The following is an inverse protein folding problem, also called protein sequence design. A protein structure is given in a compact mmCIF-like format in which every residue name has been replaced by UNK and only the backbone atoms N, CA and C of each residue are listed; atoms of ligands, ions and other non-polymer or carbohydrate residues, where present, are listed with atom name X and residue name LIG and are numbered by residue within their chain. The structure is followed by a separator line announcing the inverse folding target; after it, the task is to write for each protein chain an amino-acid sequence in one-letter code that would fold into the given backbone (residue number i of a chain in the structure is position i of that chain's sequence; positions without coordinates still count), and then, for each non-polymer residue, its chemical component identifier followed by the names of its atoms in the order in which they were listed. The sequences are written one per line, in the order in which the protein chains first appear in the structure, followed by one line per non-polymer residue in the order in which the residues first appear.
data_IF_774616533138
#
_entry.id   IF_774616533138
#
_cell.length_a   1.000
_cell.length_b   1.000
_cell.length_c   1.000
_cell.angle_alpha   90.00
_cell.angle_beta   90.00
_cell.angle_gamma   90.00
#
_symmetry.space_group_name_H-M   'P 1'
#
loop_
_entity.id
_entity.type
_entity.pdbx_description
1 polymer ?
#
# COMPACT_ATOMS: atom_id res chain seq x y z
N UNK A 1 16.87 30.38 -0.65
CA UNK A 1 16.41 29.72 0.82
C UNK A 1 15.94 28.45 0.03
N UNK A 2 17.23 27.44 1.24
CA UNK A 2 17.35 25.83 1.04
C UNK A 2 15.96 25.35 1.80
N UNK A 3 15.44 24.07 0.85
CA UNK A 3 14.29 23.51 1.37
C UNK A 3 14.35 22.29 1.99
N UNK A 4 15.92 22.22 2.72
CA UNK A 4 15.95 21.25 4.00
C UNK A 4 15.61 21.74 5.32
N UNK A 5 14.83 21.46 5.95
CA UNK A 5 14.49 21.57 6.79
C UNK A 5 12.40 22.27 7.20
N UNK A 6 11.84 20.87 6.87
CA UNK A 6 10.53 21.11 7.35
C UNK A 6 9.75 19.91 7.68
N UNK A 7 9.85 19.28 8.40
CA UNK A 7 8.75 18.86 8.92
C UNK A 7 8.01 17.50 7.90
N UNK A 8 7.63 16.08 8.60
CA UNK A 8 6.89 15.21 8.21
C UNK A 8 6.62 14.78 9.46
N UNK A 9 5.86 15.31 10.24
CA UNK A 9 5.30 14.68 11.52
C UNK A 9 4.35 13.30 11.22
N UNK A 10 5.13 12.20 11.51
CA UNK A 10 4.22 10.63 10.83
C UNK A 10 3.32 10.79 12.08
N UNK A 11 1.60 10.89 11.95
CA UNK A 11 0.78 10.78 12.69
C UNK A 11 0.81 9.22 12.90
N UNK A 12 0.36 9.10 14.02
CA UNK A 12 0.17 7.55 15.18
C UNK A 12 -1.21 7.08 14.43
N UNK A 13 -1.38 6.06 14.07
CA UNK A 13 -2.51 5.63 14.01
C UNK A 13 -2.36 4.55 14.17
N UNK A 14 -1.97 4.13 15.94
CA UNK A 14 -2.46 3.20 17.12
C UNK A 14 -2.63 4.20 18.52
N UNK A 15 -3.29 4.71 18.68
CA UNK A 15 -3.70 5.03 20.18
C UNK A 15 -4.55 4.10 20.54
N UNK A 16 -4.23 2.85 20.83
CA UNK A 16 -4.26 2.31 21.93
C UNK A 16 -3.77 2.35 22.81
N UNK A 17 -4.30 3.40 23.96
CA UNK A 17 -4.02 3.97 25.25
C UNK A 17 -2.46 2.80 25.57
N UNK A 18 -1.52 2.56 25.49
CA UNK A 18 -0.38 2.54 25.98
C UNK A 18 0.26 3.43 27.42
N UNK A 19 -0.23 3.91 27.96
CA UNK A 19 -0.11 4.25 29.07
C UNK A 19 0.62 2.78 29.60
N UNK A 20 1.90 2.89 29.69
CA UNK A 20 2.80 2.16 30.50
C UNK A 20 2.91 3.26 31.90
N UNK A 21 2.52 2.39 32.84
CA UNK A 21 2.74 3.26 34.07
C UNK A 21 3.56 1.95 34.72
N UNK A 22 4.33 1.46 33.80
CA UNK A 22 5.62 0.90 34.59
C UNK A 22 7.09 1.69 33.92
N UNK A 23 7.68 1.79 34.51
CA UNK A 23 8.89 2.15 34.36
C UNK A 23 9.79 1.63 32.92
N UNK A 24 10.42 2.23 31.48
CA UNK A 24 10.73 1.29 30.49
C UNK A 24 12.14 1.22 31.10
N UNK A 25 12.65 -0.60 31.11
CA UNK A 25 13.92 -0.87 31.62
C UNK A 25 14.68 -1.40 30.05
N UNK A 26 15.69 -0.56 30.00
CA UNK A 26 17.16 -1.90 28.75
C UNK A 26 17.39 -2.95 29.75
N UNK A 27 17.93 -3.79 29.03
CA UNK A 27 18.63 -4.69 29.20
C UNK A 27 20.07 -4.35 29.78
N UNK A 28 20.73 -3.09 29.34
CA UNK A 28 21.79 -2.88 30.03
C UNK A 28 21.17 -2.12 31.74
N UNK A 29 19.91 -2.28 32.09
CA UNK A 29 20.00 -1.71 33.13
C UNK A 29 19.03 -0.06 33.36
N UNK A 30 19.63 0.51 32.13
CA UNK A 30 18.98 1.76 31.87
C UNK A 30 17.63 1.73 32.37
N UNK A 31 17.45 2.65 33.21
CA UNK A 31 15.66 2.90 33.54
C UNK A 31 15.04 3.97 33.28
N UNK A 32 13.98 3.89 32.47
CA UNK A 32 13.57 5.44 31.95
C UNK A 32 12.01 5.65 32.91
N UNK A 33 12.27 6.42 33.95
CA UNK A 33 10.69 6.49 34.74
C UNK A 33 10.22 7.75 34.29
N UNK A 34 8.77 7.17 34.27
CA UNK A 34 7.32 7.97 33.89
C UNK A 34 7.19 7.97 32.84
N UNK A 35 7.93 7.37 31.83
CA UNK A 35 8.28 7.73 30.64
C UNK A 35 6.78 7.41 29.82
N UNK A 36 6.36 7.84 28.45
CA UNK A 36 5.28 7.58 27.68
C UNK A 36 5.56 7.38 26.27
N UNK A 37 5.30 6.17 25.77
CA UNK A 37 5.54 6.09 24.85
C UNK A 37 4.97 7.06 23.44
N UNK A 38 5.77 7.87 22.78
CA UNK A 38 5.58 8.88 21.85
C UNK A 38 4.79 8.36 20.64
N UNK A 39 6.07 7.78 19.72
CA UNK A 39 5.74 6.94 18.85
C UNK A 39 6.49 5.73 18.94
N UNK A 40 6.41 4.64 17.97
CA UNK A 40 7.11 3.72 17.75
C UNK A 40 7.90 3.42 15.89
N UNK A 41 9.05 2.98 15.97
CA UNK A 41 9.82 3.72 14.82
C UNK A 41 10.14 1.93 14.72
N UNK A 42 10.79 1.80 13.19
CA UNK A 42 11.22 0.22 12.74
C UNK A 42 12.24 -0.57 13.55
N UNK A 43 12.98 0.50 14.08
CA UNK A 43 14.13 0.25 14.82
C UNK A 43 14.58 0.57 16.40
N UNK A 44 13.19 1.15 17.08
CA UNK A 44 12.60 1.15 18.44
C UNK A 44 11.90 2.32 18.76
N UNK A 45 11.94 2.56 19.77
CA UNK A 45 10.59 3.27 20.51
C UNK A 45 11.31 4.61 20.56
N UNK A 46 10.55 6.06 20.71
CA UNK A 46 10.48 6.84 21.09
C UNK A 46 9.29 7.31 22.17
N UNK A 47 10.35 7.42 23.34
CA UNK A 47 9.79 7.72 24.92
C UNK A 47 9.77 9.57 24.97
N UNK A 48 9.02 9.76 25.62
CA UNK A 48 8.67 11.35 26.08
C UNK A 48 8.58 11.42 27.65
N UNK A 49 9.72 11.98 28.18
CA UNK A 49 9.47 11.99 29.65
C UNK A 49 9.64 13.59 30.17
N UNK A 50 9.45 13.65 31.80
CA UNK A 50 9.60 15.05 32.28
C UNK A 50 11.27 15.56 31.55
N UNK A 51 12.13 14.69 31.81
CA UNK A 51 13.79 15.15 31.39
C UNK A 51 13.63 15.15 29.94
N UNK A 52 12.94 15.00 29.02
CA UNK A 52 12.89 15.15 27.82
C UNK A 52 12.22 14.06 26.40
N UNK A 53 13.28 13.68 25.14
CA UNK A 53 12.50 13.06 24.54
C UNK A 53 13.54 11.63 24.29
N UNK A 54 13.71 10.58 24.28
CA UNK A 54 14.60 9.49 24.22
C UNK A 54 13.93 8.34 23.44
N UNK A 55 14.71 7.73 22.54
CA UNK A 55 14.79 6.80 21.27
C UNK A 55 15.44 5.60 22.09
N UNK A 56 14.89 4.35 22.80
CA UNK A 56 15.28 3.50 23.09
C UNK A 56 15.12 1.97 21.91
N UNK A 57 16.34 1.61 21.13
CA UNK A 57 16.22 1.06 20.36
C UNK A 57 15.39 -0.57 20.61
N UNK A 58 15.09 -1.45 19.82
CA UNK A 58 14.46 -2.63 20.17
C UNK A 58 15.37 -3.67 20.63
N UNK A 59 17.12 -3.93 19.97
CA UNK A 59 17.58 -4.52 20.12
C UNK A 59 18.67 -4.36 22.00
N UNK A 60 18.19 -2.83 22.86
CA UNK A 60 18.32 -2.67 23.88
C UNK A 60 17.18 -2.96 25.37
N UNK A 61 16.16 -3.54 23.84
CA UNK A 61 15.13 -3.56 25.09
C UNK A 61 14.45 -5.22 25.51
N UNK A 62 14.27 -5.20 26.35
CA UNK A 62 13.61 -6.75 26.55
C UNK A 62 12.59 -7.69 26.01
N UNK A 63 12.76 -9.32 25.45
CA UNK A 63 11.96 -9.67 24.82
C UNK A 63 10.32 -9.09 24.36
N UNK A 64 9.77 -8.92 25.52
CA UNK A 64 8.20 -8.38 26.03
C UNK A 64 8.24 -7.12 25.61
N UNK A 65 8.76 -6.37 25.38
CA UNK A 65 8.69 -5.20 24.94
C UNK A 65 8.89 -5.14 23.54
N UNK A 66 9.66 -5.81 22.80
CA UNK A 66 9.96 -6.24 21.22
C UNK A 66 8.65 -6.95 20.92
N UNK A 67 7.94 -8.04 21.75
CA UNK A 67 6.82 -8.94 21.03
C UNK A 67 5.78 -7.62 21.25
N UNK A 68 5.38 -6.75 22.73
CA UNK A 68 4.52 -6.15 22.90
C UNK A 68 4.71 -4.59 21.32
N UNK A 69 5.67 -4.41 20.96
CA UNK A 69 5.84 -3.14 19.83
C UNK A 69 5.93 -3.94 17.99
N UNK A 70 6.15 -5.36 17.93
CA UNK A 70 6.69 -6.31 17.38
C UNK A 70 5.36 -5.31 15.65
N UNK A 71 4.12 -5.29 16.18
CA UNK A 71 3.23 -5.04 14.95
C UNK A 71 3.47 -4.11 14.79
N UNK A 72 3.20 -2.75 15.20
CA UNK A 72 3.97 -1.60 15.49
C UNK A 72 4.78 -1.08 14.68
N UNK A 73 6.00 -2.03 14.70
CA UNK A 73 7.66 -2.00 14.50
C UNK A 73 7.19 -2.37 12.83
N UNK A 74 7.07 -3.57 12.20
CA UNK A 74 6.44 -4.04 11.40
C UNK A 74 5.18 -2.73 10.54
N UNK A 75 4.50 -2.24 11.02
CA UNK A 75 3.65 -1.10 10.22
C UNK A 75 4.97 0.21 10.07
N UNK A 76 5.57 0.42 11.05
CA UNK A 76 6.82 1.95 10.78
C UNK A 76 7.92 1.27 10.10
N UNK A 77 8.02 0.13 9.64
CA UNK A 77 9.19 -0.14 9.05
C UNK A 77 8.37 -0.51 7.78
N UNK A 78 6.95 -0.37 7.37
CA UNK A 78 6.63 -0.60 6.16
C UNK A 78 6.17 1.03 5.63
N UNK A 79 6.38 1.58 6.11
CA UNK A 79 6.00 3.05 6.20
C UNK A 79 7.40 3.46 6.25
N UNK A 80 8.53 3.56 6.47
CA UNK A 80 9.54 4.60 6.75
C UNK A 80 10.24 4.22 5.31
N UNK A 81 9.61 4.02 4.07
CA UNK A 81 10.27 3.94 2.75
C UNK A 81 9.67 4.86 2.13
N UNK A 82 10.90 5.82 1.99
CA UNK A 82 10.75 7.44 1.13
C UNK A 82 10.43 7.73 -0.08
N UNK A 83 9.69 6.69 -1.14
CA UNK A 83 9.35 7.25 -2.27
C UNK A 83 8.13 6.37 -2.51
N UNK A 84 7.18 7.14 -2.91
CA UNK A 84 5.71 6.39 -3.32
C UNK A 84 6.15 4.87 -4.60
N UNK A 85 6.85 4.84 -4.89
CA UNK A 85 7.61 3.48 -5.84
C UNK A 85 7.86 2.64 -5.01
N UNK A 86 8.31 2.81 -4.00
CA UNK A 86 8.45 1.36 -2.80
C UNK A 86 7.14 1.13 -2.18
N UNK A 87 6.84 2.43 -1.84
CA UNK A 87 4.95 2.00 -1.36
C UNK A 87 4.86 0.79 -2.21
N UNK A 88 4.44 1.44 -3.71
CA UNK A 88 4.06 0.71 -4.67
C UNK A 88 4.11 -0.64 -5.06
N UNK A 89 5.66 -0.97 -4.81
CA UNK A 89 6.35 -2.36 -4.76
C UNK A 89 5.93 -3.24 -3.60
N UNK A 90 5.78 -2.27 -2.59
CA UNK A 90 5.35 -3.18 -1.32
C UNK A 90 4.00 -3.32 -1.35
N UNK A 91 3.05 -2.57 -1.90
CA UNK A 91 1.47 -2.93 -2.14
C UNK A 91 1.44 -4.03 -3.49
N UNK A 92 2.56 -3.94 -4.57
CA UNK A 92 2.30 -5.38 -5.37
C UNK A 92 2.44 -6.77 -4.25
N UNK A 93 3.52 -6.53 -3.60
CA UNK A 93 3.83 -7.94 -2.63
C UNK A 93 2.88 -8.18 -1.75
N UNK A 94 2.47 -6.94 -1.20
CA UNK A 94 1.27 -7.37 -0.20
C UNK A 94 0.06 -7.93 -0.70
N UNK A 95 -0.34 -7.55 -1.86
CA UNK A 95 -1.32 -8.02 -2.92
C UNK A 95 -1.11 -9.35 -3.31
N UNK A 96 0.28 -9.60 -3.61
CA UNK A 96 0.68 -10.96 -3.58
C UNK A 96 0.34 -12.02 -2.60
N UNK A 97 1.00 -11.86 -1.56
CA UNK A 97 0.60 -12.74 -0.22
C UNK A 97 -0.87 -12.69 0.19
N UNK A 98 -1.61 -12.15 -0.69
CA UNK A 98 -3.32 -12.10 0.23
C UNK A 98 -3.40 -11.04 1.19
N UNK A 99 -2.56 -10.11 1.12
CA UNK A 99 -2.65 -9.40 2.45
C UNK A 99 -3.51 -7.64 2.21
N UNK A 100 -4.82 -8.31 1.86
CA UNK A 100 -5.67 -6.76 1.50
C UNK A 100 -5.56 -5.90 1.85
N UNK A 101 -5.82 -5.97 3.04
CA UNK A 101 -5.83 -4.42 4.58
C UNK A 101 -4.42 -3.54 4.23
N UNK A 102 -3.24 -4.33 4.50
CA UNK A 102 -2.30 -4.26 4.27
C UNK A 102 -1.89 -3.06 2.62
N UNK A 103 -2.26 -3.71 1.77
CA UNK A 103 -2.52 -3.03 0.52
C UNK A 103 -3.10 -1.84 0.02
N UNK A 104 -4.39 -2.40 1.39
CA UNK A 104 -5.38 -1.13 1.01
C UNK A 104 -4.87 0.28 1.82
N UNK A 105 -3.64 0.24 2.91
CA UNK A 105 -3.26 1.01 3.78
C UNK A 105 -2.17 1.96 3.01
N UNK A 106 -1.40 0.78 1.69
CA UNK A 106 -0.18 1.44 1.23
C UNK A 106 -0.98 2.58 0.27
N UNK A 107 -1.95 2.07 -0.47
CA UNK A 107 -2.55 2.44 -1.74
C UNK A 107 -2.88 4.17 -1.36
N UNK A 108 -3.73 3.73 -0.30
CA UNK A 108 -4.14 5.04 0.72
C UNK A 108 -3.06 5.99 1.12
N UNK A 109 -2.03 5.40 1.84
CA UNK A 109 -0.66 6.26 1.98
C UNK A 109 -0.31 7.02 0.59
N UNK A 110 -0.33 6.28 -0.61
CA UNK A 110 0.55 6.70 -1.70
C UNK A 110 -0.33 8.01 -2.41
N UNK A 111 -1.66 8.41 -2.15
CA UNK A 111 -2.79 8.80 -2.43
C UNK A 111 -2.54 10.18 -1.74
N UNK A 112 -2.72 9.80 -0.45
CA UNK A 112 -2.53 11.30 1.29
C UNK A 112 -1.09 11.92 0.87
N UNK A 113 -0.14 11.08 0.99
CA UNK A 113 0.89 11.78 1.08
C UNK A 113 1.72 11.94 -0.09
N UNK A 114 1.43 11.74 -1.07
CA UNK A 114 2.21 11.67 -2.33
C UNK A 114 1.09 12.48 -3.84
N UNK A 115 0.04 13.15 -3.13
CA UNK A 115 -0.75 12.88 -4.30
C UNK A 115 -0.72 13.32 -5.89
N UNK A 116 0.41 13.88 -5.76
CA UNK A 116 1.03 14.89 -7.17
C UNK A 116 1.79 13.43 -7.99
N UNK A 117 2.21 11.94 -7.18
CA UNK A 117 3.29 11.33 -7.82
C UNK A 117 2.16 10.78 -9.05
N UNK A 118 3.44 9.61 -9.83
CA UNK A 118 2.52 8.90 -10.74
C UNK A 118 1.86 7.85 -10.06
N UNK A 119 2.71 7.10 -9.35
CA UNK A 119 1.93 6.26 -8.60
C UNK A 119 0.61 6.34 -7.96
N UNK A 120 0.19 7.37 -7.30
CA UNK A 120 -1.05 8.19 -6.84
C UNK A 120 -2.03 7.76 -7.80
N UNK A 121 -1.76 8.44 -9.27
CA UNK A 121 -2.41 8.76 -10.57
C UNK A 121 -2.29 6.93 -10.77
N UNK A 122 -1.52 5.78 -10.67
CA UNK A 122 -1.91 4.89 -10.90
C UNK A 122 -2.74 4.11 -9.69
N UNK A 123 -3.12 4.62 -8.66
CA UNK A 123 -4.19 4.32 -7.72
C UNK A 123 -4.95 4.60 -7.75
N UNK A 124 -5.30 6.00 -8.31
CA UNK A 124 -6.57 6.82 -8.52
C UNK A 124 -7.42 6.32 -9.86
N UNK A 125 -6.77 5.61 -10.74
CA UNK A 125 -6.85 5.12 -11.70
C UNK A 125 -7.86 3.52 -11.47
N UNK A 126 -7.14 2.67 -10.60
CA UNK A 126 -7.31 1.49 -10.14
C UNK A 126 -8.64 1.43 -9.18
N UNK A 127 -8.39 2.80 -8.52
CA UNK A 127 -10.03 2.83 -8.02
C UNK A 127 -11.16 3.09 -8.72
N UNK A 128 -11.44 4.19 -10.13
CA UNK A 128 -12.07 3.97 -10.63
C UNK A 128 -12.52 3.15 -11.82
N UNK A 129 -11.14 2.13 -11.86
CA UNK A 129 -11.39 0.77 -12.44
C UNK A 129 -12.54 -0.31 -12.22
N UNK A 130 -12.34 -0.44 -10.47
CA UNK A 130 -13.04 -1.15 -9.14
C UNK A 130 -14.32 -0.28 -8.85
N UNK A 131 -14.48 0.54 -9.02
CA UNK A 131 -15.80 1.58 -8.55
C UNK A 131 -16.05 1.61 -9.67
N UNK A 132 -17.38 1.00 -10.05
CA UNK A 132 -18.28 1.54 -11.34
C UNK A 132 -19.00 2.28 -10.41
N UNK A 133 -19.49 3.41 -11.48
CA UNK A 133 -19.82 4.72 -11.37
C UNK A 133 -21.07 4.85 -10.13
N UNK A 134 -21.53 4.00 -9.75
CA UNK A 134 -22.42 4.12 -8.42
C UNK A 134 -22.47 4.23 -6.78
N UNK A 135 -20.98 3.99 -6.40
CA UNK A 135 -20.58 4.11 -5.27
C UNK A 135 -19.51 5.69 -5.14
N UNK A 136 -19.81 6.55 -4.03
CA UNK A 136 -19.32 7.89 -3.51
C UNK A 136 -17.42 7.15 -3.79
N UNK A 137 -17.16 8.14 -5.09
CA UNK A 137 -15.81 8.11 -5.29
C UNK A 137 -14.51 8.20 -4.31
N UNK A 138 -15.09 8.98 -3.55
CA UNK A 138 -14.63 10.02 -2.51
C UNK A 138 -14.11 8.91 -1.02
N UNK A 139 -14.19 7.85 -1.29
CA UNK A 139 -13.98 6.78 0.10
C UNK A 139 -12.26 6.50 0.04
N UNK A 140 -11.94 5.64 1.22
CA UNK A 140 -10.34 4.82 1.18
C UNK A 140 -10.40 3.83 0.45
N UNK A 141 -9.08 3.65 -0.18
CA UNK A 141 -9.31 1.56 -0.56
C UNK A 141 -9.91 0.65 0.40
N UNK A 142 -10.53 -0.11 0.46
CA UNK A 142 -10.71 -0.66 1.08
C UNK A 142 -10.25 -2.48 1.30
N UNK A 143 -10.26 -3.27 1.86
CA UNK A 143 -9.57 -4.74 1.36
C UNK A 143 -10.52 -5.34 0.88
N UNK A 144 -11.65 -5.16 0.51
CA UNK A 144 -12.36 -5.51 -0.50
C UNK A 144 -12.04 -5.35 -1.94
N UNK A 145 -11.64 -4.27 -2.24
CA UNK A 145 -11.08 -4.07 -3.56
C UNK A 145 -10.21 -3.98 -3.92
N UNK A 146 -8.69 -4.30 -2.76
CA UNK A 146 -7.99 -4.87 -2.95
C UNK A 146 -7.77 -6.65 -3.62
N UNK A 147 -9.08 -7.06 -2.49
CA UNK A 147 -9.33 -8.07 -3.32
C UNK A 147 -9.74 -8.69 -4.56
N UNK A 148 -10.71 -7.98 -4.92
CA UNK A 148 -11.54 -7.31 -6.46
C UNK A 148 -10.34 -7.40 -7.59
N UNK A 149 -9.24 -6.05 -6.96
CA UNK A 149 -7.96 -6.06 -7.98
C UNK A 149 -7.21 -7.26 -7.87
N UNK A 150 -7.18 -8.20 -7.04
CA UNK A 150 -6.18 -9.12 -6.90
C UNK A 150 -6.72 -10.52 -8.17
N UNK A 151 -8.12 -10.65 -7.47
CA UNK A 151 -8.81 -11.12 -8.67
C UNK A 151 -9.07 -10.91 -10.08
N UNK A 152 -8.87 -9.67 -10.51
CA UNK A 152 -8.77 -8.71 -12.36
C UNK A 152 -7.39 -9.61 -12.12
N UNK A 153 -6.19 -9.17 -11.36
CA UNK A 153 -4.49 -9.86 -11.99
C UNK A 153 -4.70 -11.02 -12.33
N UNK A 154 -5.07 -11.68 -11.74
CA UNK A 154 -5.29 -13.38 -11.82
C UNK A 154 -5.95 -13.68 -12.94
N UNK A 155 -7.76 -12.73 -13.16
CA UNK A 155 -7.91 -13.57 -14.34
C UNK A 155 -7.06 -12.85 -15.76
N UNK A 156 -6.39 -11.54 -15.42
CA UNK A 156 -5.70 -11.23 -17.02
C UNK A 156 -4.75 -12.15 -17.66
N UNK A 157 -3.99 -12.83 -16.13
CA UNK A 157 -2.83 -13.24 -16.39
C UNK A 157 -3.20 -14.96 -17.37
N UNK A 158 -4.43 -15.76 -16.49
CA UNK A 158 -5.20 -16.55 -16.72
C UNK A 158 -5.59 -16.43 -18.29
N UNK A 159 -6.08 -15.13 -18.63
CA UNK A 159 -6.62 -15.02 -20.25
C UNK A 159 -5.38 -14.53 -21.23
N UNK A 160 -4.26 -14.27 -21.15
CA UNK A 160 -2.81 -14.48 -21.43
C UNK A 160 -2.14 -15.66 -21.71
N UNK A 161 -2.51 -16.68 -20.33
CA UNK A 161 -2.29 -17.91 -20.68
C UNK A 161 -2.67 -18.78 -21.25
N UNK A 162 -4.36 -18.89 -21.84
CA UNK A 162 -5.41 -19.10 -22.83
C UNK A 162 -5.23 -18.85 -23.66
N UNK A 163 -4.75 -17.47 -24.25
CA UNK A 163 -4.03 -16.76 -25.83
C UNK A 163 -3.51 -17.72 -26.28
N UNK A 164 -2.27 -17.76 -25.19
CA UNK A 164 -0.65 -18.43 -26.21
C UNK A 164 -1.43 -19.85 -26.49
N UNK A 165 -1.86 -20.82 -25.80
CA UNK A 165 -2.26 -21.97 -26.07
C UNK A 165 -3.53 -22.46 -26.97
N UNK A 166 -4.23 -20.82 -27.22
CA UNK A 166 -5.25 -21.11 -27.90
C UNK A 166 -5.28 -21.15 -29.72
N UNK A 167 -5.94 -22.36 -30.40
CA UNK A 167 -5.96 -21.95 -31.85
C UNK A 167 -6.76 -20.77 -32.38
N UNK A 168 -5.97 -20.42 -33.76
CA UNK A 168 -5.74 -19.04 -34.55
C UNK A 168 -6.88 -18.43 -34.72
N UNK A 169 -8.14 -19.17 -34.59
CA UNK A 169 -9.44 -18.45 -34.50
C UNK A 169 -10.13 -18.03 -33.47
N UNK A 170 -9.55 -18.68 -32.10
CA UNK A 170 -9.70 -18.53 -30.84
C UNK A 170 -9.13 -17.33 -30.31
N UNK A 171 -7.81 -16.87 -30.73
CA UNK A 171 -7.14 -16.06 -30.58
C UNK A 171 -7.48 -14.54 -31.23
N UNK A 172 -7.71 -14.54 -32.45
CA UNK A 172 -8.26 -13.95 -33.09
C UNK A 172 -9.58 -13.22 -32.08
N UNK A 173 -10.37 -14.09 -32.04
CA UNK A 173 -11.09 -13.37 -30.86
C UNK A 173 -11.34 -13.10 -30.15
N UNK A 174 -10.44 -13.17 -29.06
CA UNK A 174 -9.69 -12.87 -27.93
C UNK A 174 -9.08 -11.12 -28.17
N UNK A 175 -8.29 -11.44 -29.02
CA UNK A 175 -7.41 -10.24 -29.43
C UNK A 175 -8.95 -9.13 -30.22
N UNK A 176 -9.44 -9.31 -30.88
CA UNK A 176 -11.24 -7.96 -30.76
C UNK A 176 -11.89 -7.88 -29.77
N UNK A 177 -11.94 -8.81 -29.22
CA UNK A 177 -12.75 -8.41 -27.94
C UNK A 177 -11.82 -7.72 -26.79
N UNK A 178 -10.66 -7.88 -26.63
CA UNK A 178 -10.08 -7.17 -25.77
C UNK A 178 -8.96 -6.54 -25.54
N UNK A 179 -8.62 -6.37 -27.21
CA UNK A 179 -7.49 -5.87 -27.96
C UNK A 179 -6.34 -6.64 -28.08
N UNK A 180 -5.71 -5.59 -28.62
CA UNK A 180 -4.35 -6.58 -29.39
C UNK A 180 -3.39 -6.12 -28.33
N UNK A 181 -2.91 -5.47 -27.56
CA UNK A 181 -2.03 -4.64 -26.57
C UNK A 181 -2.49 -5.62 -25.34
N UNK A 182 -3.26 -6.04 -24.83
CA UNK A 182 -4.04 -7.14 -23.56
C UNK A 182 -2.58 -8.21 -23.57
N UNK A 183 -2.39 -8.33 -24.49
CA UNK A 183 -1.47 -9.75 -25.45
C UNK A 183 -0.13 -9.65 -25.50
N UNK A 184 0.45 -8.02 -26.09
CA UNK A 184 1.69 -7.94 -26.00
C UNK A 184 2.19 -7.38 -24.85
N UNK A 185 1.71 -6.67 -23.91
CA UNK A 185 2.50 -6.60 -22.00
C UNK A 185 2.57 -8.22 -21.80
N UNK A 186 4.00 -7.92 -21.43
CA UNK A 186 4.09 -9.02 -20.71
C UNK A 186 4.28 -9.06 -19.17
N UNK A 187 4.14 -7.68 -18.98
CA UNK A 187 4.23 -7.29 -17.63
C UNK A 187 3.01 -8.02 -16.95
N UNK A 188 2.44 -7.88 -15.95
CA UNK A 188 1.23 -8.15 -14.87
C UNK A 188 0.58 -7.40 -13.73
N UNK A 189 1.74 -6.30 -13.52
CA UNK A 189 1.72 -5.44 -12.16
C UNK A 189 0.86 -4.36 -12.26
N UNK A 190 0.68 -3.98 -10.79
CA UNK A 190 -0.23 -2.70 -11.25
C UNK A 190 -0.50 -1.84 -12.63
N UNK A 191 0.93 -1.52 -12.63
CA UNK A 191 0.67 -0.81 -14.05
C UNK A 191 -0.23 -1.18 -15.26
N UNK A 192 0.19 -2.28 -15.63
CA UNK A 192 -0.11 -2.80 -16.42
C UNK A 192 -1.95 -2.91 -16.48
N UNK A 193 -2.19 -3.63 -15.38
CA UNK A 193 -3.73 -3.46 -14.83
C UNK A 193 -4.55 -1.96 -15.13
N UNK A 194 -3.68 -1.31 -14.56
CA UNK A 194 -4.29 0.33 -14.72
C UNK A 194 -4.17 1.17 -16.15
N UNK A 195 -3.59 0.53 -16.84
CA UNK A 195 -3.15 0.81 -18.70
C UNK A 195 -4.42 0.34 -19.13
N UNK A 196 -4.35 -1.40 -18.98
CA UNK A 196 -5.76 -2.32 -19.22
C UNK A 196 -7.26 -1.42 -19.12
N UNK A 197 -7.22 -1.24 -17.81
CA UNK A 197 -8.27 -0.73 -17.32
C UNK A 197 -9.06 0.45 -17.94
N UNK A 198 -7.92 1.58 -17.55
CA UNK A 198 -8.49 2.67 -18.75
C UNK A 198 -8.80 2.55 -20.08
N UNK A 199 -8.08 1.50 -20.99
CA UNK A 199 -8.36 1.55 -22.27
C UNK A 199 -9.96 0.62 -22.46
N UNK A 200 -10.13 0.08 -21.75
CA UNK A 200 -11.43 -0.86 -21.87
C UNK A 200 -12.86 0.34 -21.34
N UNK A 201 -12.06 1.72 -20.93
CA UNK A 201 -13.21 2.14 -20.43
C UNK A 201 -13.54 2.98 -21.82
N UNK A 202 -12.19 3.93 -21.57
CA UNK A 202 -12.16 4.35 -23.62
C UNK A 202 -13.07 3.50 -24.95
N UNK A 203 -13.08 2.36 -25.02
CA UNK A 203 -13.76 1.08 -25.51
C UNK A 203 -15.40 1.33 -25.38
N UNK A 204 -15.22 0.91 -24.08
CA UNK A 204 -16.56 0.94 -23.82
C UNK A 204 -17.39 2.94 -23.78
N UNK A 205 -16.71 3.33 -23.82
CA UNK A 205 -17.51 4.98 -24.10
C UNK A 205 -17.59 5.47 -25.83
N UNK A 206 -16.47 4.41 -26.62
CA UNK A 206 -17.08 4.78 -28.09
C UNK A 206 -17.75 3.97 -28.55
N UNK A 207 -18.20 2.47 -28.23
CA UNK A 207 -19.18 1.72 -28.35
C UNK A 207 -20.91 2.26 -27.77
N UNK A 208 -21.18 3.11 -26.94
CA UNK A 208 -21.83 3.59 -26.25
C UNK A 208 -22.08 5.17 -27.05
N UNK A 209 -21.51 5.64 -27.68
CA UNK A 209 -21.40 6.74 -28.41
C UNK A 209 -21.50 6.48 -30.06
N UNK A 210 -21.89 5.13 -30.61
CA UNK A 210 -22.73 4.86 -32.07
C UNK A 210 -21.58 5.10 -32.89
N UNK A 211 -20.14 5.23 -32.49
CA UNK A 211 -19.30 5.11 -33.61
C UNK A 211 -18.11 3.43 -33.72
#
# INVERSE_FOLDING_TARGET
MNPRKTTITILGILSASLTLADDFKTVNGKEYKNATVSRVEPDGVVLKSKSGISKVYFVESPKDVQERFHDAAQLARALDTKTPADLMKQAESALQGNNFAYTAALFNQITEEYPASPQAKTVRELYSFLRDKQARQDGPFTAIEAQRLRSVMDAIVSIKRNHRTARPQKRAAMETLLGTEIFQDENNGLDSVSAAGAKLRDAKGKALQGQ
#
